data_IF_944961421670
#
_entry.id   IF_944961421670
#
_cell.length_a   1.000
_cell.length_b   1.000
_cell.length_c   1.000
_cell.angle_alpha   90.00
_cell.angle_beta   90.00
_cell.angle_gamma   90.00
#
_symmetry.space_group_name_H-M   'P 1'
#
loop_
_entity.id
_entity.type
_entity.pdbx_description
1 polymer ?
#
# COMPACT_ATOMS: atom_id res chain seq x y z
N UNK A 1 7.80 -1.67 -58.55
CA UNK A 1 6.82 -2.27 -58.16
C UNK A 1 7.33 -2.80 -56.80
N UNK A 2 8.74 -2.91 -56.59
CA UNK A 2 9.30 -3.74 -55.50
C UNK A 2 9.31 -2.17 -54.51
N UNK A 3 9.67 -1.21 -54.62
CA UNK A 3 9.96 -0.29 -53.55
C UNK A 3 8.68 -0.12 -52.79
N UNK A 4 7.39 -0.30 -53.18
CA UNK A 4 6.31 -0.08 -52.62
C UNK A 4 5.85 -1.16 -51.72
N UNK A 5 6.16 -2.30 -52.27
CA UNK A 5 5.79 -3.29 -51.37
C UNK A 5 7.28 -3.20 -49.65
N UNK A 6 7.96 -2.90 -49.93
CA UNK A 6 9.18 -2.78 -48.72
C UNK A 6 8.59 -1.74 -48.03
N UNK A 7 8.33 -0.40 -48.56
CA UNK A 7 7.60 0.69 -47.60
C UNK A 7 6.83 0.36 -46.70
N UNK A 8 5.44 -0.58 -47.27
CA UNK A 8 4.87 -0.90 -46.79
C UNK A 8 4.81 -1.78 -45.42
N UNK A 9 5.85 -2.94 -45.54
CA UNK A 9 6.32 -3.79 -45.13
C UNK A 9 6.65 -2.87 -43.68
N UNK A 10 7.81 -2.00 -43.79
CA UNK A 10 8.62 -1.34 -42.87
C UNK A 10 7.35 -0.40 -41.96
N UNK A 11 6.09 -0.06 -42.33
CA UNK A 11 4.95 1.00 -41.91
C UNK A 11 4.48 -0.13 -40.79
N UNK A 12 4.29 -1.64 -41.37
CA UNK A 12 3.34 -2.63 -40.84
C UNK A 12 4.64 -3.11 -39.09
N UNK A 13 5.80 -2.98 -39.57
CA UNK A 13 6.82 -3.58 -38.18
C UNK A 13 6.67 -2.44 -37.31
N UNK A 14 6.64 -1.18 -37.59
CA UNK A 14 6.71 -0.10 -36.68
C UNK A 14 5.33 0.00 -35.90
N UNK A 15 4.51 -0.66 -36.02
CA UNK A 15 3.27 -0.61 -34.97
C UNK A 15 3.20 -2.21 -34.36
N UNK A 16 3.84 -2.02 -33.51
CA UNK A 16 3.38 -2.54 -31.79
C UNK A 16 4.65 -2.90 -31.22
N UNK A 17 5.59 -2.03 -30.73
CA UNK A 17 6.38 -1.67 -29.16
C UNK A 17 5.14 -2.04 -28.11
N UNK A 18 4.35 -3.09 -28.17
CA UNK A 18 3.25 -3.13 -26.64
C UNK A 18 4.81 -3.75 -26.04
N UNK A 19 5.10 -2.50 -25.15
CA UNK A 19 5.72 -2.86 -23.61
C UNK A 19 4.35 -3.78 -22.95
N UNK A 20 4.43 -5.23 -22.75
CA UNK A 20 4.09 -5.87 -22.26
C UNK A 20 4.78 -5.68 -20.98
N UNK A 21 3.40 -4.81 -20.16
CA UNK A 21 3.63 -4.83 -18.77
C UNK A 21 3.12 -5.88 -18.34
N UNK A 22 3.98 -6.94 -17.87
CA UNK A 22 3.72 -7.91 -17.03
C UNK A 22 3.18 -7.45 -15.91
N UNK A 23 1.66 -8.09 -15.54
CA UNK A 23 0.92 -7.92 -14.00
C UNK A 23 1.35 -7.84 -13.35
N UNK A 24 1.50 -6.71 -12.20
CA UNK A 24 1.64 -7.30 -10.58
C UNK A 24 0.58 -8.80 -10.51
N UNK A 25 1.36 -9.60 -10.41
CA UNK A 25 0.70 -10.50 -10.06
C UNK A 25 0.19 -10.77 -8.58
N UNK A 26 0.17 -9.69 -7.69
CA UNK A 26 0.09 -9.94 -6.14
C UNK A 26 -1.27 -9.10 -6.18
N UNK A 27 -2.21 -10.06 -5.61
CA UNK A 27 -3.53 -9.14 -5.18
C UNK A 27 -3.33 -8.07 -4.21
N UNK A 28 -4.88 -7.49 -4.35
CA UNK A 28 -5.03 -6.33 -3.44
C UNK A 28 -4.77 -6.61 -1.94
N UNK A 29 -4.97 -8.13 -1.46
CA UNK A 29 -4.73 -8.33 -0.18
C UNK A 29 -3.55 -8.53 0.41
N UNK A 30 -2.71 -9.43 -0.86
CA UNK A 30 -1.21 -9.62 -0.76
C UNK A 30 -0.13 -8.25 -0.27
N UNK A 31 -1.21 -7.69 -1.25
CA UNK A 31 -0.07 -6.21 -1.25
C UNK A 31 -0.73 -5.40 -0.25
N UNK A 32 -1.48 -5.41 0.65
CA UNK A 32 -2.24 -4.99 1.74
C UNK A 32 -1.22 -5.70 2.79
N UNK A 33 -1.07 -6.88 2.88
CA UNK A 33 -0.24 -7.62 4.07
C UNK A 33 1.41 -7.17 4.05
N UNK A 34 1.51 -7.35 2.73
CA UNK A 34 2.61 -6.88 2.13
C UNK A 34 3.57 -5.23 2.74
N UNK A 35 2.19 -3.90 2.79
CA UNK A 35 2.73 -3.01 3.15
C UNK A 35 2.49 -2.44 4.58
N UNK A 36 1.20 -3.52 5.33
CA UNK A 36 0.88 -3.02 6.19
C UNK A 36 0.78 -3.72 7.93
N UNK A 37 1.63 -4.82 7.68
CA UNK A 37 1.15 -6.44 8.78
C UNK A 37 2.85 -6.86 8.97
N UNK A 38 2.83 -6.41 10.14
CA UNK A 38 4.51 -6.75 10.80
C UNK A 38 4.26 -6.68 12.04
N UNK A 39 3.90 -8.13 12.80
CA UNK A 39 4.31 -8.09 14.36
C UNK A 39 5.30 -7.85 14.82
N UNK A 40 6.38 -8.19 14.34
CA UNK A 40 7.80 -7.56 14.79
C UNK A 40 8.16 -5.90 14.46
N UNK A 41 7.41 -4.94 13.53
CA UNK A 41 8.17 -3.84 13.24
C UNK A 41 8.34 -2.87 14.30
N UNK A 42 9.57 -2.26 14.16
CA UNK A 42 10.16 -1.14 15.09
C UNK A 42 9.95 0.00 13.87
N UNK A 43 10.27 1.65 15.00
CA UNK A 43 10.63 2.95 14.55
C UNK A 43 11.86 2.72 13.70
N UNK A 44 13.10 2.11 14.24
CA UNK A 44 13.86 1.80 13.74
C UNK A 44 13.81 1.22 12.37
N UNK A 45 13.46 -0.14 12.20
CA UNK A 45 12.95 -0.35 11.03
C UNK A 45 12.42 0.09 9.68
N UNK A 46 11.90 1.45 9.70
CA UNK A 46 10.83 1.80 9.05
C UNK A 46 11.90 1.77 7.79
N UNK A 47 12.82 2.42 7.20
CA UNK A 47 13.97 2.30 5.89
C UNK A 47 13.98 1.23 5.15
N UNK A 48 14.25 0.28 6.20
CA UNK A 48 14.80 -1.36 5.41
C UNK A 48 13.56 -2.10 5.64
N UNK A 49 12.89 -1.94 5.99
CA UNK A 49 11.28 -2.62 5.45
C UNK A 49 10.57 -2.33 4.41
N UNK A 50 10.44 -0.84 4.31
CA UNK A 50 10.04 0.07 3.11
C UNK A 50 11.00 -0.68 1.86
N UNK A 51 12.36 -0.66 2.08
CA UNK A 51 13.16 -1.06 1.22
C UNK A 51 12.74 -2.74 0.84
N UNK A 52 13.02 -3.37 1.86
CA UNK A 52 12.97 -4.55 1.47
C UNK A 52 11.69 -4.87 0.70
N UNK A 53 10.58 -4.41 1.46
CA UNK A 53 9.15 -4.78 0.74
C UNK A 53 8.68 -4.42 -0.64
N UNK A 54 9.46 -3.06 -0.98
CA UNK A 54 9.36 -2.11 -2.73
C UNK A 54 7.80 -1.31 -2.01
N UNK A 55 7.92 -0.82 -0.83
CA UNK A 55 6.91 0.07 -1.03
C UNK A 55 7.17 1.38 -1.85
N UNK A 56 6.01 1.52 -2.74
CA UNK A 56 6.03 3.25 -3.34
C UNK A 56 4.94 3.60 -3.17
N UNK A 57 4.91 5.10 -3.83
CA UNK A 57 3.51 5.85 -3.90
C UNK A 57 2.45 5.42 -4.96
N UNK A 58 3.25 4.83 -5.89
CA UNK A 58 2.17 4.57 -7.30
C UNK A 58 2.78 3.52 -8.13
N UNK A 59 2.58 3.17 -9.05
CA UNK A 59 3.43 2.84 -10.10
C UNK A 59 4.75 3.50 -10.32
N UNK A 60 6.12 3.42 -10.11
CA UNK A 60 7.40 4.17 -10.17
C UNK A 60 8.12 3.76 -8.95
N UNK A 61 8.85 4.74 -9.01
CA UNK A 61 10.13 4.55 -7.97
C UNK A 61 9.82 5.68 -6.59
N UNK A 62 8.84 6.21 -7.14
CA UNK A 62 8.56 7.27 -5.74
C UNK A 62 8.25 6.91 -4.70
N UNK A 63 8.71 7.28 -3.38
CA UNK A 63 8.70 7.52 -2.04
C UNK A 63 7.01 7.05 -1.38
N UNK A 64 6.95 6.29 -0.86
CA UNK A 64 5.26 6.51 -0.52
C UNK A 64 5.32 7.21 0.61
N UNK A 65 4.66 8.84 0.95
CA UNK A 65 4.52 9.90 1.90
C UNK A 65 4.44 8.88 3.27
N UNK A 66 4.16 8.41 3.34
CA UNK A 66 3.48 7.70 5.03
C UNK A 66 2.94 6.31 4.90
N UNK A 67 3.29 5.59 5.53
CA UNK A 67 2.94 3.71 5.63
C UNK A 67 3.13 3.76 7.13
N UNK A 68 1.61 2.70 7.13
CA UNK A 68 1.61 2.51 8.83
C UNK A 68 2.15 1.34 8.78
N UNK A 69 2.86 0.51 9.47
CA UNK A 69 2.57 -1.13 9.82
C UNK A 69 1.25 -1.25 10.99
N UNK A 70 1.04 -2.50 11.40
CA UNK A 70 0.40 -2.96 12.18
C UNK A 70 1.00 -3.90 13.04
N UNK A 71 1.19 -3.54 14.71
CA UNK A 71 2.17 -5.14 14.77
C UNK A 71 1.23 -6.27 15.42
N UNK A 72 0.44 -6.50 14.66
CA UNK A 72 -0.72 -7.60 14.85
C UNK A 72 -0.63 -8.98 13.92
N UNK A 73 -1.15 -10.07 14.29
CA UNK A 73 -1.02 -11.31 13.34
C UNK A 73 -2.01 -11.37 12.31
N UNK A 74 -1.82 -11.73 10.75
CA UNK A 74 -2.81 -11.67 9.61
C UNK A 74 -4.27 -11.91 10.18
N UNK A 75 -4.32 -13.12 10.81
CA UNK A 75 -5.75 -13.02 11.76
C UNK A 75 -5.94 -11.98 12.27
N UNK A 76 -5.59 -11.17 13.16
CA UNK A 76 -6.59 -10.38 13.79
C UNK A 76 -6.55 -9.13 13.07
N UNK A 77 -5.84 -8.75 12.50
CA UNK A 77 -6.35 -7.55 11.36
C UNK A 77 -7.48 -7.87 10.00
N UNK A 78 -7.30 -9.16 9.19
CA UNK A 78 -8.57 -9.75 8.69
C UNK A 78 -10.20 -9.45 9.58
N UNK A 79 -9.76 -10.19 10.55
CA UNK A 79 -11.04 -10.08 11.54
C UNK A 79 -12.03 -8.57 11.76
N UNK A 80 -11.12 -7.69 11.83
CA UNK A 80 -11.60 -6.23 11.41
C UNK A 80 -12.74 -6.03 9.72
N UNK A 81 -12.20 -6.66 9.23
CA UNK A 81 -13.03 -7.05 8.27
C UNK A 81 -14.55 -7.89 7.90
N UNK A 82 -14.86 -8.64 9.33
CA UNK A 82 -15.65 -9.05 9.46
C UNK A 82 -15.95 -8.54 11.17
N UNK A 83 -16.10 -9.61 11.82
CA UNK A 83 -16.86 -9.21 13.30
C UNK A 83 -16.15 -8.02 14.42
N UNK A 84 -15.00 -7.71 13.95
CA UNK A 84 -14.17 -7.21 14.96
C UNK A 84 -13.74 -5.97 14.32
N UNK A 85 -14.45 -5.05 13.98
CA UNK A 85 -15.09 -3.58 12.94
C UNK A 85 -16.05 -3.51 12.85
N UNK A 86 -16.84 -2.10 12.83
CA UNK A 86 -17.93 -1.68 12.52
C UNK A 86 -17.61 -0.38 11.10
N UNK A 87 -18.58 -0.83 10.71
CA UNK A 87 -18.75 0.17 9.35
C UNK A 87 -18.39 1.61 9.76
N UNK A 88 -17.84 2.58 9.05
CA UNK A 88 -17.63 3.96 8.93
C UNK A 88 -18.92 4.52 8.82
N UNK A 89 -19.96 5.14 8.94
CA UNK A 89 -20.91 5.62 8.16
C UNK A 89 -20.82 6.61 7.56
N UNK A 90 -21.70 5.77 5.98
CA UNK A 90 -21.59 7.45 4.30
C UNK A 90 -20.30 6.99 3.76
N UNK A 91 -18.96 5.93 4.38
CA UNK A 91 -18.54 5.69 3.40
C UNK A 91 -18.24 4.01 2.96
N UNK A 92 -17.16 3.62 2.56
CA UNK A 92 -16.82 2.31 2.40
C UNK A 92 -15.75 1.87 3.01
N UNK A 93 -15.43 1.98 4.11
CA UNK A 93 -14.14 2.16 5.36
C UNK A 93 -14.91 1.10 6.69
N UNK A 94 -14.00 0.36 7.41
CA UNK A 94 -13.93 -0.35 8.52
C UNK A 94 -13.62 0.06 8.91
N UNK A 95 -13.99 0.45 10.63
CA UNK A 95 -13.06 0.86 11.61
C UNK A 95 -12.79 -0.35 12.74
N UNK A 96 -11.99 -0.67 13.51
CA UNK A 96 -11.53 -1.66 14.24
C UNK A 96 -12.19 -1.45 15.64
N UNK A 97 -12.87 -2.65 16.21
CA UNK A 97 -13.82 -1.98 16.93
C UNK A 97 -12.72 -2.31 19.03
N UNK A 98 -11.36 -2.23 18.18
CA UNK A 98 -10.51 -2.57 19.50
C UNK A 98 -9.14 -1.41 18.45
N UNK A 99 -8.20 -1.03 19.33
CA UNK A 99 -7.15 0.09 19.10
C UNK A 99 -6.21 -1.31 18.53
N UNK A 100 -5.00 -0.75 18.09
CA UNK A 100 -3.81 -1.66 17.62
C UNK A 100 -2.69 -0.87 17.64
N UNK A 101 -1.65 -1.38 18.01
CA UNK A 101 -0.51 -1.02 17.89
C UNK A 101 -0.01 -1.23 16.58
N UNK A 102 0.61 -0.23 16.72
CA UNK A 102 1.51 0.55 15.22
C UNK A 102 1.93 1.64 15.09
N UNK A 103 3.02 1.35 14.04
CA UNK A 103 4.27 2.06 13.69
C UNK A 103 4.30 2.65 11.99
N UNK A 104 4.19 4.28 12.60
CA UNK A 104 3.83 5.26 11.32
C UNK A 104 4.82 5.32 11.04
N UNK A 105 5.97 4.97 9.69
CA UNK A 105 6.48 5.62 8.69
C UNK A 105 6.35 6.62 8.16
N UNK A 106 6.46 8.27 8.35
CA UNK A 106 6.47 9.28 7.75
C UNK A 106 8.24 9.46 7.27
N UNK A 107 7.96 9.71 5.57
CA UNK A 107 8.72 10.57 4.70
C UNK A 107 9.55 11.57 5.40
N UNK A 108 10.83 11.79 5.55
CA UNK A 108 11.94 12.47 6.39
C UNK A 108 12.50 13.36 4.94
N UNK A 109 13.09 12.48 4.31
CA UNK A 109 14.00 13.22 3.05
C UNK A 109 13.81 11.86 1.69
N UNK A 110 14.39 12.20 0.86
CA UNK A 110 14.57 11.02 -0.74
C UNK A 110 12.92 11.81 -1.20
N UNK A 111 13.01 11.23 -2.29
CA UNK A 111 11.96 11.56 -2.94
C UNK A 111 11.84 10.10 -4.06
N UNK A 112 13.00 9.49 -4.38
CA UNK A 112 12.43 8.38 -5.46
C UNK A 112 13.70 7.20 -4.50
N UNK A 113 13.84 5.69 -4.50
CA UNK A 113 14.20 4.90 -4.60
C UNK A 113 15.53 4.92 -5.13
N UNK A 114 16.59 4.47 -4.48
CA UNK A 114 16.56 3.57 -3.47
C UNK A 114 16.58 4.46 -1.98
N UNK A 115 16.65 5.71 -2.19
CA UNK A 115 17.33 7.01 -1.50
C UNK A 115 16.18 7.36 -0.62
N UNK A 116 14.76 6.73 -0.13
CA UNK A 116 13.72 7.07 0.82
C UNK A 116 14.56 6.96 1.90
N UNK A 117 14.37 8.19 3.14
CA UNK A 117 14.51 7.83 4.79
C UNK A 117 13.23 8.04 4.84
N UNK A 118 13.02 7.50 6.32
CA UNK A 118 11.29 7.94 7.00
C UNK A 118 11.75 7.89 8.31
N UNK A 119 11.28 8.63 9.06
CA UNK A 119 10.91 8.63 10.60
C UNK A 119 9.65 8.06 11.04
N UNK A 120 10.24 7.40 12.03
CA UNK A 120 9.07 6.08 12.55
C UNK A 120 8.46 6.81 14.24
N UNK A 121 7.24 6.47 14.04
CA UNK A 121 6.54 6.71 15.46
C UNK A 121 5.64 5.39 15.77
N UNK A 122 6.06 5.24 16.83
CA UNK A 122 5.12 4.23 17.58
C UNK A 122 3.41 5.33 17.86
N UNK A 123 2.25 4.25 18.27
CA UNK A 123 0.97 4.70 18.50
C UNK A 123 0.13 3.62 18.66
N UNK A 124 -0.70 4.03 19.52
CA UNK A 124 -2.10 2.70 19.72
C UNK A 124 -3.08 3.16 19.16
N UNK A 125 -3.71 2.94 18.23
CA UNK A 125 -5.06 3.53 17.89
C UNK A 125 -5.93 2.49 16.98
N UNK A 126 -6.97 3.09 16.58
CA UNK A 126 -8.11 2.68 15.85
C UNK A 126 -7.38 2.29 14.43
N UNK A 127 -7.57 1.16 13.64
CA UNK A 127 -7.25 1.34 12.31
C UNK A 127 -8.46 1.34 11.54
N UNK A 128 -8.51 1.99 10.65
CA UNK A 128 -9.68 2.22 9.53
C UNK A 128 -9.16 1.63 8.25
N UNK A 129 -9.95 0.45 7.67
CA UNK A 129 -9.66 -0.25 6.29
C UNK A 129 -10.37 -0.54 5.77
N UNK A 130 -10.53 -0.47 3.89
CA UNK A 130 -11.26 -0.11 3.32
C UNK A 130 -10.92 -1.96 2.93
N UNK A 131 -12.54 -2.86 3.13
CA UNK A 131 -12.38 -4.25 2.91
C UNK A 131 -13.26 -4.71 1.48
N UNK A 132 -12.69 -5.62 0.96
CA UNK A 132 -13.67 -6.36 -0.23
C UNK A 132 -13.70 -7.56 -0.17
N UNK A 133 -14.71 -8.32 -0.06
CA UNK A 133 -15.25 -9.31 0.17
C UNK A 133 -14.63 -10.20 1.79
N UNK A 134 -14.45 -9.15 2.53
CA UNK A 134 -14.03 -10.14 3.95
C UNK A 134 -12.51 -9.54 4.24
N UNK A 135 -12.20 -9.08 3.10
CA UNK A 135 -10.51 -9.10 3.38
C UNK A 135 -10.23 -7.41 3.28
N UNK A 136 -9.39 -7.63 3.61
CA UNK A 136 -8.54 -5.94 3.90
C UNK A 136 -7.43 -5.60 2.30
N UNK A 137 -8.06 -4.27 1.64
CA UNK A 137 -7.20 -4.28 0.91
C UNK A 137 -6.76 -2.42 0.65
N UNK A 138 -6.73 -1.68 1.80
CA UNK A 138 -6.09 -0.53 1.94
C UNK A 138 -6.07 -0.30 3.87
N UNK A 139 -5.13 0.49 3.54
CA UNK A 139 -5.18 1.24 5.17
C UNK A 139 -6.02 2.23 4.88
N UNK A 140 -6.27 3.24 5.45
CA UNK A 140 -6.23 4.60 6.03
C UNK A 140 -5.74 5.16 6.64
N UNK A 141 -5.21 6.15 6.28
CA UNK A 141 -3.86 6.96 6.30
C UNK A 141 -4.74 8.15 7.83
N UNK A 142 -5.85 8.34 6.82
CA UNK A 142 -6.44 10.20 7.26
C UNK A 142 -7.21 9.62 8.36
N UNK A 143 -8.07 8.88 8.75
CA UNK A 143 -8.91 8.60 10.01
C UNK A 143 -8.17 8.40 11.13
N UNK A 144 -7.55 9.62 11.28
CA UNK A 144 -6.72 8.97 13.01
C UNK A 144 -7.28 9.39 13.79
N UNK A 145 -7.98 9.63 14.49
CA UNK A 145 -8.76 10.21 15.57
C UNK A 145 -9.68 11.09 14.79
N UNK A 146 -11.34 10.76 15.05
CA UNK A 146 -12.84 11.63 15.75
C UNK A 146 -12.82 11.40 16.95
N UNK A 147 -11.34 11.36 18.04
CA UNK A 147 -12.20 11.65 19.05
C UNK A 147 -10.86 12.18 19.72
N UNK A 148 -10.43 13.15 18.83
CA UNK A 148 -9.66 14.83 19.46
C UNK A 148 -10.48 15.69 19.49
N UNK A 149 -11.80 15.85 19.46
CA UNK A 149 -12.69 16.22 19.05
C UNK A 149 -13.16 16.39 21.22
N UNK A 150 -12.44 17.35 22.04
CA UNK A 150 -13.40 17.07 22.94
C UNK A 150 -13.96 18.38 23.30
#
# INVERSE_FOLDING_TARGET
MEILQSAVIFLLVFSFSFTVKVPDNESPYEKFLRQHVDPDMSVQKCNSEISKRKITAKAGNDCKKVNTFIQANKRDVNAVCGNAGNRVVDTNLTKSNQPFPVVTCQLKSGERRPHCQYRGRSSTRYIVLRCDKGWPVHYDEGIIDVNSSG
#
